data_IF_683372912418
#
_entry.id   IF_683372912418
#
_cell.length_a   1.000
_cell.length_b   1.000
_cell.length_c   1.000
_cell.angle_alpha   90.00
_cell.angle_beta   90.00
_cell.angle_gamma   90.00
#
_symmetry.space_group_name_H-M   'P 1'
#
loop_
_entity.id
_entity.type
_entity.pdbx_description
1 polymer ?
#
# COMPACT_ATOMS: atom_id res chain seq x y z
N UNK A 1 18.41 -9.39 14.46
CA UNK A 1 17.39 -10.16 12.99
C UNK A 1 18.19 -9.26 12.19
N UNK A 2 18.69 -9.74 11.48
CA UNK A 2 19.30 -9.47 9.61
C UNK A 2 18.21 -8.60 9.26
N UNK A 3 17.75 -7.33 9.40
CA UNK A 3 16.98 -6.47 8.72
C UNK A 3 17.08 -6.41 6.73
N UNK A 4 18.46 -6.73 6.37
CA UNK A 4 18.82 -6.83 5.17
C UNK A 4 18.18 -7.50 4.47
N UNK A 5 17.51 -8.89 4.71
CA UNK A 5 16.98 -9.74 3.73
C UNK A 5 15.66 -9.26 3.44
N UNK A 6 14.73 -8.94 4.49
CA UNK A 6 13.68 -8.37 4.01
C UNK A 6 13.58 -6.98 3.13
N UNK A 7 14.54 -6.23 3.01
CA UNK A 7 15.08 -5.27 2.78
C UNK A 7 15.15 -5.44 0.64
N UNK A 8 16.17 -6.47 0.82
CA UNK A 8 16.62 -6.43 -0.32
C UNK A 8 15.08 -7.25 -0.44
N UNK A 9 14.36 -8.17 -0.38
CA UNK A 9 13.26 -8.69 -0.84
C UNK A 9 12.40 -7.30 -1.55
N UNK A 10 12.25 -6.62 -0.22
CA UNK A 10 10.88 -5.46 -0.80
C UNK A 10 11.30 -4.81 -1.95
N UNK A 11 12.67 -4.63 -1.79
CA UNK A 11 13.48 -4.01 -3.00
C UNK A 11 13.01 -4.51 -4.37
N UNK A 12 13.68 -6.12 -4.32
CA UNK A 12 13.49 -6.44 -5.65
C UNK A 12 11.98 -7.15 -5.93
N UNK A 13 11.04 -7.01 -5.62
CA UNK A 13 9.57 -6.75 -5.65
C UNK A 13 8.89 -6.42 -6.18
N UNK A 14 9.64 -4.63 -5.44
CA UNK A 14 9.18 -3.13 -6.18
C UNK A 14 9.54 -3.29 -8.01
N UNK A 15 11.24 -3.28 -7.94
CA UNK A 15 11.81 -3.68 -9.05
C UNK A 15 11.11 -4.37 -10.13
N UNK A 16 10.72 -5.77 -9.98
CA UNK A 16 10.22 -6.69 -10.53
C UNK A 16 8.60 -6.33 -10.77
N UNK A 17 7.80 -5.32 -9.65
CA UNK A 17 6.51 -4.84 -10.37
C UNK A 17 6.31 -3.51 -11.36
N UNK A 18 7.49 -2.84 -11.27
CA UNK A 18 7.87 -1.53 -11.84
C UNK A 18 8.26 -2.55 -13.46
N UNK A 19 9.00 -3.04 -13.71
CA UNK A 19 9.26 -3.98 -15.27
C UNK A 19 8.28 -4.30 -15.48
N UNK A 20 7.50 -5.00 -14.75
CA UNK A 20 5.91 -5.85 -15.45
C UNK A 20 4.75 -4.81 -15.89
N UNK A 21 4.60 -3.65 -15.02
CA UNK A 21 3.97 -2.92 -15.57
C UNK A 21 4.18 -2.14 -16.89
N UNK A 22 5.65 -1.77 -17.12
CA UNK A 22 6.27 -1.32 -17.86
C UNK A 22 6.42 -2.05 -19.37
N UNK A 23 6.52 -4.01 -18.84
CA UNK A 23 6.18 -4.70 -20.26
C UNK A 23 4.99 -5.14 -20.79
N UNK A 24 3.97 -5.06 -19.81
CA UNK A 24 2.56 -5.07 -20.07
C UNK A 24 1.98 -4.27 -20.90
N UNK A 25 2.39 -2.90 -20.74
CA UNK A 25 2.19 -1.72 -21.14
C UNK A 25 0.13 -1.57 -20.25
N UNK A 26 0.15 -1.92 -19.12
CA UNK A 26 -0.51 -1.82 -18.46
C UNK A 26 -1.66 -0.59 -18.39
N UNK A 27 -2.45 0.30 -18.71
CA UNK A 27 -3.16 1.45 -18.48
C UNK A 27 -2.65 1.83 -16.92
N UNK A 28 -2.32 2.94 -16.65
CA UNK A 28 -2.06 3.41 -15.57
C UNK A 28 -2.98 3.52 -14.17
N UNK A 29 -4.51 3.30 -15.01
CA UNK A 29 -5.83 3.43 -13.94
C UNK A 29 -6.10 2.22 -13.89
N UNK A 30 -5.63 1.38 -14.18
CA UNK A 30 -5.88 -0.33 -13.74
C UNK A 30 -4.41 -0.78 -12.84
N UNK A 31 -3.32 -0.21 -13.66
CA UNK A 31 -2.23 -0.65 -12.74
C UNK A 31 -1.15 0.35 -12.84
N UNK A 32 -1.35 1.49 -11.71
CA UNK A 32 -0.18 2.09 -11.87
C UNK A 32 1.21 1.45 -11.36
N UNK A 33 2.69 1.78 -11.81
CA UNK A 33 3.90 1.44 -11.41
C UNK A 33 3.56 1.78 -9.90
N UNK A 34 5.09 1.14 -9.08
CA UNK A 34 4.95 1.53 -7.68
C UNK A 34 5.82 2.54 -7.90
N UNK A 35 6.22 3.70 -8.54
CA UNK A 35 6.71 4.57 -8.56
C UNK A 35 5.67 6.08 -8.19
N UNK A 36 4.54 6.35 -9.25
CA UNK A 36 2.99 6.86 -8.91
C UNK A 36 2.30 6.57 -7.86
N UNK A 37 2.64 5.15 -7.33
CA UNK A 37 1.52 4.89 -5.67
C UNK A 37 2.38 5.38 -5.12
N UNK A 38 3.55 4.72 -4.54
CA UNK A 38 4.63 5.97 -3.88
C UNK A 38 4.59 7.80 -3.42
N UNK A 39 4.79 8.13 -4.88
CA UNK A 39 4.54 10.07 -4.56
C UNK A 39 2.77 9.82 -4.29
N UNK A 40 1.35 9.41 -4.60
CA UNK A 40 0.55 9.56 -4.23
C UNK A 40 -0.04 9.35 -2.69
N UNK A 41 0.69 7.79 -1.97
CA UNK A 41 0.98 7.92 -0.75
C UNK A 41 1.67 8.77 0.22
N UNK A 42 2.56 10.06 -0.37
CA UNK A 42 3.46 10.58 0.53
C UNK A 42 2.32 12.06 0.17
N UNK A 43 1.92 11.98 -0.63
CA UNK A 43 1.12 13.56 -1.33
C UNK A 43 -0.02 13.39 -0.44
N UNK A 44 -0.82 12.40 -0.17
CA UNK A 44 -2.34 12.32 0.16
C UNK A 44 -2.56 11.07 1.20
N UNK A 45 -1.15 11.22 1.90
CA UNK A 45 -0.68 10.86 3.45
C UNK A 45 -1.92 11.54 4.45
N UNK A 46 -1.75 12.32 4.82
CA UNK A 46 -2.59 12.79 6.06
C UNK A 46 -4.55 12.92 5.78
N UNK A 47 -4.80 12.42 4.64
CA UNK A 47 -6.06 12.12 4.09
C UNK A 47 -6.54 10.79 4.06
N UNK A 48 -5.47 9.64 3.86
CA UNK A 48 -5.21 8.28 4.16
C UNK A 48 -5.19 7.95 5.42
N UNK A 49 -4.50 8.79 6.04
CA UNK A 49 -4.32 8.41 7.63
C UNK A 49 -5.86 8.65 8.25
N UNK A 50 -6.41 9.68 8.03
CA UNK A 50 -7.65 10.10 8.62
C UNK A 50 -8.42 8.93 8.29
N UNK A 51 -8.91 8.32 6.86
CA UNK A 51 -9.79 7.55 6.90
C UNK A 51 -9.75 6.23 7.74
N UNK A 52 -8.44 6.14 7.49
CA UNK A 52 -7.54 4.90 7.91
C UNK A 52 -8.11 4.71 9.14
N UNK A 53 -8.18 6.12 10.08
CA UNK A 53 -8.24 5.89 11.83
C UNK A 53 -9.83 5.61 11.88
N UNK A 54 -10.39 6.46 11.25
CA UNK A 54 -12.06 6.02 11.17
C UNK A 54 -12.58 4.76 10.44
N UNK A 55 -11.40 3.84 9.96
CA UNK A 55 -12.52 2.89 9.47
C UNK A 55 -12.42 1.84 10.36
N UNK A 56 -10.45 1.90 10.98
CA UNK A 56 -10.21 1.16 12.16
C UNK A 56 -11.04 1.05 13.63
N UNK A 57 -11.61 2.46 13.46
CA UNK A 57 -12.70 2.76 15.07
C UNK A 57 -13.66 2.16 14.58
N UNK A 58 -14.08 2.18 13.22
CA UNK A 58 -15.45 1.42 12.66
C UNK A 58 -15.25 0.09 12.79
N UNK A 59 -14.09 -0.57 12.79
CA UNK A 59 -13.81 -2.05 12.54
C UNK A 59 -13.93 -2.77 14.44
N UNK A 60 -13.30 -1.75 15.50
CA UNK A 60 -12.89 -2.08 16.37
C UNK A 60 -14.48 -2.01 17.00
N UNK A 61 -14.99 -1.17 16.99
CA UNK A 61 -16.43 -0.82 17.76
C UNK A 61 -16.67 -1.91 17.40
N UNK A 62 -16.95 -2.29 15.54
CA UNK A 62 -18.25 -2.87 15.62
C UNK A 62 -17.58 -4.94 15.83
N UNK A 63 -16.55 -4.92 16.35
CA UNK A 63 -16.14 -5.91 16.54
C UNK A 63 -16.46 -6.06 17.88
N UNK A 64 -16.02 -5.26 18.91
CA UNK A 64 -16.74 -5.11 20.61
C UNK A 64 -17.72 -5.12 20.53
N UNK A 65 -18.80 -4.23 20.39
CA UNK A 65 -20.11 -4.65 20.27
C UNK A 65 -20.80 -6.02 19.62
N UNK A 66 -20.15 -6.59 18.76
CA UNK A 66 -20.70 -8.02 18.31
C UNK A 66 -20.37 -9.06 19.16
N UNK A 67 -19.42 -8.99 20.09
CA UNK A 67 -18.43 -9.88 20.64
C UNK A 67 -19.17 -9.85 21.87
N UNK A 68 -19.49 -9.42 22.48
CA UNK A 68 -20.25 -8.69 23.97
C UNK A 68 -22.00 -8.93 23.74
#
# INVERSE_FOLDING_TARGET
MNFLRPLILAAGFLVLWQILVTLTGAPPYILPGPLPVGEALVEKFPLLLSHLSTTLAEILLGLALGTI
#
